data_IF_774764187235
#
_entry.id   IF_774764187235
#
_cell.length_a   1.000
_cell.length_b   1.000
_cell.length_c   1.000
_cell.angle_alpha   90.00
_cell.angle_beta   90.00
_cell.angle_gamma   90.00
#
_symmetry.space_group_name_H-M   'P 1'
#
loop_
_entity.id
_entity.type
_entity.pdbx_description
1 polymer ?
#
# COMPACT_ATOMS: atom_id res chain seq x y z
N UNK A 1 -30.35 -5.06 -8.78
CA UNK A 1 -30.01 -4.50 -7.32
C UNK A 1 -29.24 -3.55 -7.40
N UNK A 2 -28.83 -2.27 -7.86
CA UNK A 2 -28.10 -1.87 -7.68
C UNK A 2 -27.23 -1.07 -6.57
N UNK A 3 -26.06 -1.66 -5.68
CA UNK A 3 -25.67 -1.31 -4.32
C UNK A 3 -25.79 0.02 -4.12
N UNK A 4 -25.81 1.01 -3.44
CA UNK A 4 -25.64 2.53 -2.73
C UNK A 4 -24.16 2.66 -3.21
N UNK A 5 -23.73 3.74 -3.20
CA UNK A 5 -22.17 4.52 -2.57
C UNK A 5 -22.18 4.05 -1.83
N UNK A 6 -22.56 4.23 -1.15
CA UNK A 6 -21.85 3.95 0.45
C UNK A 6 -22.04 2.76 0.66
N UNK A 7 -22.36 1.61 0.26
CA UNK A 7 -22.47 0.37 0.49
C UNK A 7 -21.09 -0.22 -0.10
N UNK A 8 -20.84 -0.04 -1.44
CA UNK A 8 -19.47 -0.11 -2.65
C UNK A 8 -18.19 0.55 -1.80
N UNK A 9 -18.39 1.86 -0.90
CA UNK A 9 -17.61 2.40 -0.85
C UNK A 9 -16.98 1.67 0.67
N UNK A 10 -18.16 1.48 1.72
CA UNK A 10 -17.68 0.56 3.39
C UNK A 10 -16.89 -0.64 2.56
N UNK A 11 -17.61 -1.76 1.36
CA UNK A 11 -16.73 -2.75 1.28
C UNK A 11 -15.38 -2.73 0.53
N UNK A 12 -15.66 -1.44 0.04
CA UNK A 12 -14.13 -1.09 -0.68
C UNK A 12 -12.87 -1.02 0.91
N UNK A 13 -13.41 -0.26 1.96
CA UNK A 13 -12.69 0.08 3.45
C UNK A 13 -12.78 -1.25 3.93
N UNK A 14 -13.59 -2.41 4.28
CA UNK A 14 -13.40 -3.90 5.01
C UNK A 14 -12.23 -4.37 3.98
N UNK A 15 -12.61 -4.28 2.80
CA UNK A 15 -11.18 -5.45 1.60
C UNK A 15 -10.03 -4.52 1.96
N UNK A 16 -9.80 -3.03 1.89
CA UNK A 16 -8.64 -2.40 2.45
C UNK A 16 -7.98 -2.85 3.72
N UNK A 17 -8.68 -3.28 4.61
CA UNK A 17 -8.62 -3.19 5.96
C UNK A 17 -7.22 -5.01 6.01
N UNK A 18 -8.62 -5.50 4.92
CA UNK A 18 -8.33 -6.92 5.40
C UNK A 18 -7.04 -7.24 4.11
N UNK A 19 -6.46 -6.48 3.22
CA UNK A 19 -5.93 -6.62 2.59
C UNK A 19 -4.03 -6.13 3.23
N UNK A 20 -4.22 -5.40 4.19
CA UNK A 20 -3.26 -4.78 4.81
C UNK A 20 -2.89 -6.09 5.67
N UNK A 21 -3.32 -7.33 5.77
CA UNK A 21 -2.48 -8.63 6.39
C UNK A 21 -1.60 -9.10 5.43
N UNK A 22 -1.87 -9.27 4.22
CA UNK A 22 -0.91 -9.32 2.41
C UNK A 22 0.10 -8.37 2.46
N UNK A 23 -0.54 -7.00 2.20
CA UNK A 23 0.35 -5.76 1.68
C UNK A 23 0.57 -4.94 2.52
N UNK A 24 1.30 -5.16 3.53
CA UNK A 24 2.12 -4.42 4.48
C UNK A 24 3.39 -3.63 4.34
N UNK A 25 3.53 -2.12 4.86
CA UNK A 25 5.03 -1.47 4.70
C UNK A 25 5.85 -2.19 4.71
N UNK A 26 6.26 -3.73 5.45
CA UNK A 26 7.68 -4.40 5.29
C UNK A 26 7.79 -5.07 4.47
N UNK A 27 6.63 -5.08 3.12
CA UNK A 27 7.27 -5.86 1.86
C UNK A 27 8.39 -5.46 1.27
N UNK A 28 9.01 -4.26 1.36
CA UNK A 28 10.06 -3.62 1.05
C UNK A 28 11.30 -4.01 1.66
N UNK A 29 11.13 -5.40 2.73
CA UNK A 29 12.17 -6.23 3.28
C UNK A 29 11.83 -7.89 2.87
N UNK A 30 12.66 -8.27 2.00
CA UNK A 30 12.40 -9.20 1.04
C UNK A 30 12.88 -10.54 2.26
N UNK A 31 12.07 -11.57 1.78
CA UNK A 31 12.34 -12.96 2.60
C UNK A 31 12.33 -12.97 4.24
N UNK A 32 11.86 -11.70 4.93
CA UNK A 32 12.07 -11.30 6.60
C UNK A 32 10.98 -11.01 7.33
N UNK A 33 9.65 -11.48 6.71
CA UNK A 33 8.03 -10.60 6.99
C UNK A 33 6.94 -11.55 6.52
N UNK A 34 6.57 -11.45 7.79
CA UNK A 34 4.98 -12.30 8.12
C UNK A 34 4.05 -12.26 7.06
N UNK A 35 4.41 -11.26 6.00
CA UNK A 35 3.28 -10.94 5.24
C UNK A 35 3.75 -12.11 3.89
N UNK A 36 4.99 -12.41 3.44
CA UNK A 36 5.04 -13.17 2.68
C UNK A 36 5.11 -14.56 2.63
N UNK A 37 5.23 -15.10 4.05
CA UNK A 37 4.64 -16.30 4.56
C UNK A 37 3.51 -16.59 3.61
N UNK A 38 2.32 -15.07 4.73
CA UNK A 38 0.92 -15.60 4.41
C UNK A 38 0.44 -15.70 2.74
N UNK A 39 1.44 -14.61 2.27
CA UNK A 39 0.97 -15.09 0.65
C UNK A 39 0.98 -16.07 0.38
N UNK A 40 2.25 -16.56 0.69
CA UNK A 40 2.77 -17.97 -0.37
C UNK A 40 2.02 -19.60 0.57
N UNK A 41 2.00 -19.15 1.88
CA UNK A 41 0.94 -20.32 1.81
C UNK A 41 -0.42 -20.43 2.64
N UNK A 42 -1.26 -19.00 2.19
CA UNK A 42 -2.56 -18.97 2.69
C UNK A 42 -2.97 -18.88 1.00
N UNK A 43 -2.63 -18.26 0.13
CA UNK A 43 -3.15 -18.28 -1.23
C UNK A 43 -2.32 -19.11 -2.25
N UNK A 44 -3.37 -20.05 -2.05
CA UNK A 44 -2.96 -21.24 -3.48
C UNK A 44 -2.81 -20.65 -4.98
N UNK A 45 -2.38 -21.03 -5.19
CA UNK A 45 -1.77 -21.27 -6.93
C UNK A 45 -1.03 -19.41 -7.14
N UNK A 46 -1.80 -18.41 -6.58
CA UNK A 46 -1.47 -17.19 -6.98
C UNK A 46 -0.91 -16.20 -5.96
N UNK A 47 -0.46 -17.41 -4.72
CA UNK A 47 0.73 -16.60 -3.55
C UNK A 47 2.31 -16.58 -3.99
N UNK A 48 2.36 -17.24 -5.09
CA UNK A 48 3.81 -17.27 -5.27
C UNK A 48 4.49 -16.23 -6.44
N UNK A 49 3.30 -15.86 -7.05
CA UNK A 49 2.84 -14.99 -8.61
C UNK A 49 2.59 -13.30 -7.41
N UNK A 50 2.41 -13.66 -6.70
CA UNK A 50 2.16 -12.18 -5.60
C UNK A 50 3.53 -12.09 -4.73
N UNK A 51 4.43 -13.02 -4.50
CA UNK A 51 5.54 -13.09 -3.58
C UNK A 51 6.59 -12.28 -4.84
N UNK A 52 6.52 -12.88 -6.00
CA UNK A 52 7.23 -12.35 -6.91
C UNK A 52 7.27 -10.84 -7.25
N UNK A 53 5.88 -10.85 -7.51
CA UNK A 53 5.52 -9.35 -7.59
C UNK A 53 5.87 -8.59 -6.50
N UNK A 54 5.73 -8.96 -5.06
CA UNK A 54 6.22 -7.96 -4.33
C UNK A 54 7.65 -8.67 -4.10
N UNK A 55 8.29 -9.17 -4.40
CA UNK A 55 10.09 -9.22 -4.73
C UNK A 55 10.00 -7.86 -5.24
N UNK A 56 10.03 -7.97 -6.57
CA UNK A 56 10.26 -6.49 -7.50
C UNK A 56 10.12 -5.19 -6.92
N UNK A 57 8.96 -5.20 -5.54
CA UNK A 57 8.54 -3.90 -4.98
C UNK A 57 10.06 -3.95 -4.33
N UNK A 58 10.32 -4.69 -3.37
CA UNK A 58 11.26 -4.70 -2.51
C UNK A 58 12.58 -4.61 -3.34
N UNK A 59 13.05 -5.35 -4.05
CA UNK A 59 14.44 -4.90 -4.86
C UNK A 59 14.60 -3.49 -5.05
N UNK A 60 13.35 -2.67 -5.45
CA UNK A 60 13.37 -1.09 -5.83
C UNK A 60 13.58 -0.08 -4.35
N UNK A 61 12.31 -0.53 -3.18
CA UNK A 61 12.53 0.21 -1.86
C UNK A 61 12.69 -0.17 -0.86
N UNK A 62 13.97 -1.37 -0.85
CA UNK A 62 14.71 -1.84 -0.28
C UNK A 62 15.59 -0.84 1.22
N UNK A 63 16.06 -0.45 0.36
CA UNK A 63 17.00 0.84 0.46
C UNK A 63 16.27 1.85 1.64
N UNK A 64 15.29 1.98 1.34
CA UNK A 64 14.01 3.14 1.95
C UNK A 64 13.50 2.49 3.10
N UNK A 65 13.69 1.37 3.30
CA UNK A 65 13.12 1.03 4.63
C UNK A 65 13.22 1.92 5.65
N UNK A 66 11.63 1.86 6.40
CA UNK A 66 11.17 2.33 7.49
C UNK A 66 11.64 4.24 7.30
N UNK A 67 11.62 4.69 6.05
CA UNK A 67 11.64 5.55 5.61
C UNK A 67 9.67 6.20 5.50
N UNK A 68 10.01 7.53 5.74
CA UNK A 68 8.49 8.12 5.14
C UNK A 68 7.84 7.98 3.62
N UNK A 69 8.90 6.91 2.70
CA UNK A 69 8.10 6.72 1.54
C UNK A 69 7.67 5.53 1.68
N UNK A 70 8.07 4.40 2.40
CA UNK A 70 7.78 3.10 2.63
C UNK A 70 6.68 2.95 3.83
N UNK A 71 6.93 3.40 4.60
CA UNK A 71 6.00 3.46 5.79
C UNK A 71 5.17 4.68 7.11
N UNK A 72 5.26 5.54 6.14
CA UNK A 72 4.44 6.88 6.34
C UNK A 72 2.47 6.36 5.72
N UNK A 73 1.94 6.13 6.90
CA UNK A 73 0.81 6.09 6.79
C UNK A 73 0.39 7.03 5.16
N UNK A 74 -0.97 6.25 4.45
CA UNK A 74 -1.74 6.87 3.29
C UNK A 74 -0.26 7.17 2.03
N UNK A 75 0.93 7.78 2.41
CA UNK A 75 2.03 7.77 1.41
C UNK A 75 2.28 6.55 0.84
N UNK A 76 2.80 5.49 1.82
CA UNK A 76 3.48 4.12 1.51
C UNK A 76 2.09 3.37 0.79
N UNK A 77 0.71 3.42 1.30
CA UNK A 77 -0.42 2.96 0.66
C UNK A 77 -0.61 3.60 -0.28
N UNK A 78 -0.83 4.41 -0.77
CA UNK A 78 -0.82 5.18 -2.17
C UNK A 78 0.23 4.56 -3.14
N UNK A 79 1.57 4.62 -2.96
CA UNK A 79 3.02 3.72 -3.45
C UNK A 79 2.65 2.89 -3.74
N UNK A 80 1.89 1.84 -2.78
CA UNK A 80 1.44 0.33 -2.80
C UNK A 80 0.54 -0.38 -3.91
N UNK A 81 -0.36 0.91 -3.33
CA UNK A 81 -1.82 1.15 -4.61
C UNK A 81 -1.56 1.24 -5.69
N UNK A 82 -0.76 2.10 -6.12
CA UNK A 82 -0.30 2.77 -7.32
C UNK A 82 0.54 1.27 -7.78
N UNK A 83 1.86 1.05 -7.16
CA UNK A 83 2.38 -0.02 -7.62
C UNK A 83 1.63 -1.66 -8.31
N UNK A 84 1.18 -1.79 -6.95
CA UNK A 84 0.00 -3.35 -7.61
C UNK A 84 -1.20 -2.99 -8.88
N UNK A 85 -2.05 -1.83 -8.78
CA UNK A 85 -2.84 -1.76 -9.67
C UNK A 85 -2.39 -1.21 -11.03
N UNK A 86 -1.07 -0.18 -11.15
CA UNK A 86 -1.01 0.19 -12.75
C UNK A 86 -0.88 0.27 -13.45
N UNK A 87 -1.53 -1.54 -14.02
CA UNK A 87 -1.60 -2.01 -15.38
C UNK A 87 -2.92 -1.99 -15.12
N UNK A 88 -3.76 -1.75 -14.29
CA UNK A 88 -4.83 -1.84 -14.24
C UNK A 88 -5.93 -0.16 -14.84
N UNK A 89 -5.16 0.92 -13.97
CA UNK A 89 -5.02 2.23 -14.27
C UNK A 89 -4.80 2.65 -15.24
N UNK A 90 -3.74 1.86 -16.33
CA UNK A 90 -3.48 2.25 -17.46
C UNK A 90 -4.18 2.04 -18.54
N UNK A 91 -4.84 0.82 -18.40
CA UNK A 91 -6.19 -0.01 -18.96
C UNK A 91 -7.27 1.05 -18.82
N UNK A 92 -7.51 1.31 -17.66
CA UNK A 92 -8.82 2.20 -17.23
C UNK A 92 -8.97 3.68 -17.89
N UNK A 93 -7.36 4.36 -18.15
CA UNK A 93 -7.01 5.41 -19.10
C UNK A 93 -6.90 5.46 -20.52
N UNK A 94 -6.54 4.12 -21.22
CA UNK A 94 -6.74 4.30 -22.49
C UNK A 94 -8.01 3.92 -23.21
N UNK A 95 -9.11 3.22 -21.93
CA UNK A 95 -10.44 2.86 -22.41
C UNK A 95 -11.59 3.51 -22.06
N UNK A 96 -10.71 4.85 -21.48
CA UNK A 96 -11.74 6.42 -21.48
C UNK A 96 -12.98 5.67 -20.19
N UNK A 97 -12.77 4.81 -19.67
CA UNK A 97 -13.28 4.31 -18.39
C UNK A 97 -13.86 5.54 -17.36
N UNK A 98 -15.58 6.07 -17.51
CA UNK A 98 -15.70 7.10 -16.29
C UNK A 98 -16.14 6.17 -15.68
N UNK A 99 -15.95 5.08 -14.83
CA UNK A 99 -16.93 4.21 -13.57
C UNK A 99 -16.98 5.10 -11.97
N UNK A 100 -17.38 5.85 -11.98
CA UNK A 100 -17.53 6.94 -10.39
C UNK A 100 -17.30 5.26 -9.22
N UNK A 101 -17.95 4.24 -9.54
CA UNK A 101 -18.33 3.45 -8.80
C UNK A 101 -16.48 2.57 -8.26
N UNK A 102 -15.67 2.72 -9.50
CA UNK A 102 -14.55 2.24 -9.34
C UNK A 102 -13.45 3.11 -8.33
N UNK A 103 -13.75 3.86 -8.86
CA UNK A 103 -13.12 5.36 -7.83
C UNK A 103 -13.72 5.29 -6.17
N UNK A 104 -14.89 5.09 -5.69
CA UNK A 104 -15.28 4.28 -4.78
C UNK A 104 -14.73 3.51 -4.32
N UNK A 105 -14.57 2.33 -4.78
CA UNK A 105 -13.83 1.21 -3.97
C UNK A 105 -12.75 1.08 -3.96
N UNK A 106 -11.94 2.18 -4.72
CA UNK A 106 -10.38 2.26 -4.49
C UNK A 106 -10.36 2.89 -3.78
N UNK A 107 -10.91 4.23 -3.24
CA UNK A 107 -10.64 5.29 -2.36
C UNK A 107 -10.57 4.25 -1.11
N UNK A 108 -11.96 3.28 -0.91
CA UNK A 108 -12.11 2.82 0.22
C UNK A 108 -10.99 2.11 0.37
N UNK A 109 -10.68 1.08 -0.53
CA UNK A 109 -9.60 0.39 -0.05
C UNK A 109 -8.12 1.06 0.39
N UNK A 110 -8.05 2.06 -0.35
CA UNK A 110 -6.93 3.25 0.07
C UNK A 110 -6.96 3.47 1.35
N UNK A 111 -8.21 3.30 2.38
CA UNK A 111 -8.40 3.79 3.49
C UNK A 111 -8.31 3.10 4.69
N UNK A 112 -9.07 1.67 4.08
CA UNK A 112 -9.00 0.53 5.03
C UNK A 112 -7.47 0.34 5.00
N UNK A 113 -6.69 -0.11 4.29
CA UNK A 113 -4.96 -0.24 3.65
C UNK A 113 -4.48 1.00 4.61
N UNK A 114 -4.81 1.96 4.52
CA UNK A 114 -3.64 3.09 5.23
C UNK A 114 -4.41 3.31 6.59
N UNK A 115 -5.43 2.93 7.11
CA UNK A 115 -5.64 2.61 8.26
C UNK A 115 -4.82 0.93 8.92
N UNK A 116 -4.69 0.30 8.34
CA UNK A 116 -3.68 -1.15 8.55
C UNK A 116 -2.46 -0.42 8.56
N UNK A 117 -2.27 0.36 7.64
CA UNK A 117 -0.73 0.92 7.97
C UNK A 117 -0.34 1.62 8.82
N UNK A 118 -1.12 2.44 9.51
CA UNK A 118 -1.04 3.55 10.64
C UNK A 118 -1.22 2.79 12.45
N UNK A 119 -1.98 1.21 11.96
CA UNK A 119 -1.85 0.26 13.07
C UNK A 119 -0.53 0.05 13.38
N UNK A 120 0.40 -0.94 11.73
CA UNK A 120 1.44 -1.03 11.90
C UNK A 120 2.66 -0.16 12.57
N UNK A 121 2.69 0.75 11.68
CA UNK A 121 3.13 2.09 12.49
C UNK A 121 3.39 2.61 13.45
N UNK A 122 2.38 2.51 14.46
CA UNK A 122 2.36 2.52 16.21
C UNK A 122 2.84 1.40 16.78
N UNK A 123 2.86 0.26 16.01
CA UNK A 123 3.53 -1.10 16.39
C UNK A 123 5.29 -1.28 16.37
N UNK A 124 5.45 -0.63 15.09
CA UNK A 124 6.80 -0.78 14.88
C UNK A 124 7.50 1.10 15.89
N UNK A 125 6.63 1.53 16.76
CA UNK A 125 6.83 2.83 17.75
C UNK A 125 7.44 3.85 17.19
N UNK A 126 7.11 3.77 15.67
CA UNK A 126 7.69 5.39 15.14
C UNK A 126 6.50 6.34 15.24
N UNK A 127 6.84 7.65 15.50
CA UNK A 127 6.16 8.28 15.69
C UNK A 127 6.13 9.44 14.33
N UNK A 128 5.17 9.57 14.36
CA UNK A 128 5.22 10.46 12.79
C UNK A 128 5.52 12.25 12.95
N UNK A 129 5.36 12.41 14.21
CA UNK A 129 6.24 14.01 14.68
C UNK A 129 7.97 13.63 13.88
N UNK A 130 8.34 12.25 14.35
CA UNK A 130 9.90 12.28 14.07
C UNK A 130 10.16 12.11 12.66
N UNK A 131 8.96 11.13 12.28
CA UNK A 131 9.21 11.24 10.66
C UNK A 131 9.39 12.02 9.74
N UNK A 132 8.40 13.12 10.26
CA UNK A 132 8.50 14.20 9.31
C UNK A 132 9.31 15.21 9.57
N UNK A 133 10.33 15.09 10.62
CA UNK A 133 11.16 15.89 11.14
C UNK A 133 12.71 15.69 10.07
N UNK A 134 12.62 13.92 9.92
CA UNK A 134 13.49 13.02 9.19
C UNK A 134 13.49 13.51 7.97
N UNK A 135 12.07 13.45 7.28
CA UNK A 135 12.12 13.96 6.00
C UNK A 135 12.69 15.66 5.87
N UNK A 136 11.69 16.52 6.74
CA UNK A 136 12.43 17.92 6.53
C UNK A 136 13.96 17.78 6.37
N UNK A 137 14.76 17.17 7.23
CA UNK A 137 16.14 17.32 7.32
C UNK A 137 16.53 16.86 6.08
N UNK A 138 16.37 15.61 5.31
CA UNK A 138 16.84 15.39 3.91
C UNK A 138 16.04 16.75 3.06
N UNK A 139 14.84 17.01 2.89
CA UNK A 139 15.22 17.96 2.01
C UNK A 139 15.98 19.39 1.99
N UNK A 140 16.12 19.94 3.39
CA UNK A 140 17.14 20.54 3.52
C UNK A 140 18.41 20.43 2.90
N UNK A 141 18.95 19.44 3.60
CA UNK A 141 20.36 19.05 2.64
C UNK A 141 20.32 18.86 1.33
N UNK A 142 19.83 17.94 0.63
CA UNK A 142 19.46 18.12 -0.80
C UNK A 142 19.53 19.51 -1.37
N UNK A 143 18.75 20.61 -0.84
CA UNK A 143 18.89 21.97 -1.51
C UNK A 143 19.83 22.32 -1.07
N UNK A 144 20.59 22.29 -0.56
CA UNK A 144 22.31 22.49 -0.04
C UNK A 144 23.50 22.27 -0.58
N UNK A 145 23.22 21.48 -2.15
CA UNK A 145 23.95 20.59 -3.38
C UNK A 145 23.65 21.67 -4.55
#
# INVERSE_FOLDING_TARGET
MCLSGNTVYTLGVILGYALGRYIDPDLDQIGTTGAEGRMVNEIPFFGVFLYGHWATYGAIFRKHHRSFWTHFPGVSTAIRIFYQFYPLFVIIWLKGWNYPFIFQIFFGVFLGLSFADFLHFREDGMSLINTVQTLRLHLAKSKAF
#
